data_IF_227675985635
#
_entry.id   IF_227675985635
#
_cell.length_a   1.000
_cell.length_b   1.000
_cell.length_c   1.000
_cell.angle_alpha   90.00
_cell.angle_beta   90.00
_cell.angle_gamma   90.00
#
_symmetry.space_group_name_H-M   'P 1'
#
loop_
_entity.id
_entity.type
_entity.pdbx_description
1 polymer ?
#
# COMPACT_ATOMS: atom_id res chain seq x y z
N UNK A 1 10.28 -10.41 -37.91
CA UNK A 1 9.65 -12.35 -37.35
C UNK A 1 10.67 -12.32 -35.83
N UNK A 2 9.46 -11.60 -34.83
CA UNK A 2 8.65 -12.69 -34.17
C UNK A 2 9.65 -13.55 -33.30
N UNK A 3 9.62 -13.57 -31.56
CA UNK A 3 8.87 -13.70 -31.07
C UNK A 3 9.48 -13.11 -29.34
N UNK A 4 8.50 -12.62 -28.36
CA UNK A 4 8.48 -12.98 -27.09
C UNK A 4 9.50 -12.59 -26.29
N UNK A 5 8.97 -11.48 -25.45
CA UNK A 5 9.50 -10.63 -24.45
C UNK A 5 9.49 -12.32 -23.47
N UNK A 6 10.37 -12.62 -22.72
CA UNK A 6 11.31 -13.26 -22.01
C UNK A 6 10.74 -12.89 -20.50
N UNK A 7 9.51 -12.82 -19.86
CA UNK A 7 9.61 -12.54 -18.54
C UNK A 7 9.56 -14.17 -17.53
N UNK A 8 11.24 -14.31 -17.50
CA UNK A 8 11.25 -15.21 -17.08
C UNK A 8 10.26 -15.25 -15.83
N UNK A 9 9.34 -16.75 -15.30
CA UNK A 9 8.50 -17.09 -14.73
C UNK A 9 9.09 -17.68 -13.11
N UNK A 10 10.17 -16.99 -13.24
CA UNK A 10 10.50 -17.03 -11.57
C UNK A 10 10.87 -15.72 -10.88
N UNK A 11 10.36 -14.52 -11.45
CA UNK A 11 9.76 -13.16 -10.73
C UNK A 11 8.94 -13.36 -9.99
N UNK A 12 8.53 -14.34 -9.09
CA UNK A 12 7.13 -14.27 -8.13
C UNK A 12 7.89 -14.70 -6.69
N UNK A 13 9.30 -13.80 -6.95
CA UNK A 13 9.32 -13.17 -5.81
C UNK A 13 8.03 -12.67 -4.88
N UNK A 14 7.47 -12.63 -3.97
CA UNK A 14 6.34 -12.20 -3.48
C UNK A 14 6.70 -10.87 -3.10
N UNK A 15 6.99 -9.99 -4.44
CA UNK A 15 7.36 -8.05 -3.93
C UNK A 15 5.83 -7.61 -3.51
N UNK A 16 6.58 -6.91 -2.58
CA UNK A 16 5.43 -6.23 -1.67
C UNK A 16 4.71 -5.08 -2.61
N UNK A 17 3.16 -5.13 -2.18
CA UNK A 17 2.17 -4.57 -3.81
C UNK A 17 2.44 -2.85 -3.08
N UNK A 18 2.96 -2.18 -2.36
CA UNK A 18 3.16 -1.25 -1.91
C UNK A 18 5.13 -0.97 -1.88
N UNK A 19 5.43 0.14 -2.60
CA UNK A 19 6.71 -0.04 -2.42
C UNK A 19 7.02 1.36 -1.10
N UNK A 20 8.62 1.44 -0.22
CA UNK A 20 8.85 2.40 -0.24
C UNK A 20 8.70 3.47 -0.55
N UNK A 21 8.45 4.83 -0.20
CA UNK A 21 8.10 6.40 -0.54
C UNK A 21 6.91 6.38 -0.98
N UNK A 22 6.30 5.31 -1.47
CA UNK A 22 4.70 5.10 -1.92
C UNK A 22 4.01 5.87 -1.12
N UNK A 23 2.79 7.01 -1.72
CA UNK A 23 2.32 8.08 -0.81
C UNK A 23 0.81 6.89 -1.11
N UNK A 24 -0.08 6.72 -0.06
CA UNK A 24 -0.72 6.16 -0.14
C UNK A 24 -2.32 7.21 0.64
N UNK A 25 -3.68 8.00 -0.22
CA UNK A 25 -4.53 8.02 0.86
C UNK A 25 -5.06 7.24 1.71
N UNK A 26 -5.55 7.79 2.66
CA UNK A 26 -6.72 6.66 3.87
C UNK A 26 -7.31 7.94 4.56
N UNK A 27 -8.11 7.47 4.84
CA UNK A 27 -9.11 8.67 5.52
C UNK A 27 -8.55 10.29 5.01
N UNK A 28 -8.56 10.49 3.84
CA UNK A 28 -8.21 11.84 3.24
C UNK A 28 -6.75 12.08 4.08
N UNK A 29 -5.89 11.51 4.52
CA UNK A 29 -4.51 11.82 4.96
C UNK A 29 -3.77 10.54 4.13
N UNK A 30 -2.39 11.72 3.43
CA UNK A 30 -1.75 11.25 3.07
C UNK A 30 -0.30 10.35 3.36
N UNK A 31 -0.72 9.08 3.38
CA UNK A 31 0.40 8.49 4.33
C UNK A 31 1.39 8.05 3.54
N UNK A 32 2.84 8.21 3.91
CA UNK A 32 3.77 7.76 3.33
C UNK A 32 4.76 6.27 3.87
N UNK A 33 4.68 5.43 3.13
CA UNK A 33 5.21 3.88 3.28
C UNK A 33 6.95 3.68 3.48
N UNK A 34 7.11 4.04 4.90
CA UNK A 34 8.18 4.31 5.81
C UNK A 34 9.20 2.69 5.24
N UNK A 35 8.19 1.42 5.57
CA UNK A 35 9.13 0.43 5.18
C UNK A 35 8.32 -0.60 5.01
N UNK A 36 8.58 -1.74 5.12
CA UNK A 36 7.40 -3.41 5.21
C UNK A 36 8.38 -3.72 5.71
N UNK A 37 7.81 -5.13 5.97
CA UNK A 37 8.19 -6.11 6.81
C UNK A 37 7.19 -7.50 6.43
N UNK A 38 8.27 -8.77 6.08
CA UNK A 38 7.10 -9.94 5.71
C UNK A 38 7.18 -10.61 7.22
N UNK A 39 6.31 -10.64 7.53
CA UNK A 39 5.88 -11.50 9.19
C UNK A 39 5.26 -13.01 8.86
N UNK A 40 6.27 -13.64 9.45
CA UNK A 40 6.23 -15.09 9.41
C UNK A 40 5.88 -15.97 8.29
N UNK A 41 6.23 -15.25 7.22
CA UNK A 41 6.21 -16.19 5.68
C UNK A 41 4.40 -15.66 5.36
N UNK A 42 3.62 -15.13 5.74
CA UNK A 42 2.09 -15.25 5.25
C UNK A 42 1.73 -14.04 4.92
N UNK A 43 2.25 -12.91 5.35
CA UNK A 43 1.34 -11.63 5.53
C UNK A 43 3.36 -10.15 5.32
N UNK A 44 2.89 -8.98 4.20
CA UNK A 44 3.42 -8.14 4.10
C UNK A 44 2.45 -7.00 5.44
N UNK A 45 3.29 -6.36 6.58
CA UNK A 45 2.87 -5.82 7.05
C UNK A 45 4.01 -4.23 7.20
N UNK A 46 3.11 -3.50 6.71
CA UNK A 46 3.47 -1.89 6.04
C UNK A 46 3.52 -1.44 7.38
N UNK A 47 4.75 0.03 7.68
CA UNK A 47 5.09 1.13 8.11
C UNK A 47 4.60 1.96 7.36
N UNK A 48 3.56 2.74 7.75
CA UNK A 48 2.76 3.87 6.99
C UNK A 48 3.55 5.30 8.00
N UNK A 49 3.81 6.27 7.54
CA UNK A 49 4.20 7.75 8.27
C UNK A 49 3.10 8.76 7.37
N UNK A 50 2.70 9.55 8.31
CA UNK A 50 1.73 10.69 8.19
C UNK A 50 2.21 11.63 8.97
N UNK A 51 3.02 12.99 8.16
CA UNK A 51 3.35 14.35 9.04
C UNK A 51 2.34 14.82 8.91
N UNK A 52 1.96 15.64 10.69
CA UNK A 52 0.96 16.24 10.73
C UNK A 52 1.52 17.90 10.53
N UNK A 53 0.35 18.62 10.26
CA UNK A 53 0.91 20.15 10.65
C UNK A 53 1.51 20.70 11.34
N UNK A 54 1.46 20.36 12.85
CA UNK A 54 2.04 20.48 13.96
C UNK A 54 3.26 20.08 13.83
N UNK A 55 3.68 19.50 13.05
CA UNK A 55 5.73 18.88 12.79
C UNK A 55 5.50 17.57 13.67
N UNK A 56 4.15 17.35 14.28
CA UNK A 56 4.62 15.63 14.67
C UNK A 56 4.30 14.66 13.83
N UNK A 57 4.86 12.94 13.92
CA UNK A 57 4.82 12.26 12.79
C UNK A 57 4.04 11.11 13.79
N UNK A 58 2.73 10.89 12.50
CA UNK A 58 2.23 9.94 13.23
C UNK A 58 2.39 8.66 12.14
N UNK A 59 2.96 7.04 13.44
CA UNK A 59 3.11 5.84 12.78
C UNK A 59 2.22 5.01 12.78
N UNK A 60 1.39 4.21 11.60
CA UNK A 60 0.69 3.26 12.00
C UNK A 60 1.33 1.61 11.34
N UNK A 61 1.00 0.86 11.42
CA UNK A 61 1.85 -0.70 10.94
C UNK A 61 -0.09 -1.10 10.62
N UNK A 62 0.01 -1.35 9.22
CA UNK A 62 -1.01 -2.29 8.42
C UNK A 62 -0.35 -3.06 8.00
N UNK A 63 -1.16 -4.15 7.64
CA UNK A 63 -1.27 -5.28 6.83
C UNK A 63 -1.65 -5.42 5.18
N UNK A 64 -1.15 -5.71 4.42
CA UNK A 64 -1.55 -5.76 3.27
C UNK A 64 -2.63 -5.66 2.76
N UNK A 65 -3.89 -6.71 3.18
CA UNK A 65 -4.92 -6.85 3.11
C UNK A 65 -5.95 -5.33 3.60
N UNK A 66 -5.17 -5.48 4.99
CA UNK A 66 -6.00 -4.19 5.73
C UNK A 66 -6.22 -2.93 4.50
N UNK A 67 -4.87 -2.50 4.20
CA UNK A 67 -4.84 -0.94 3.16
C UNK A 67 -5.42 -1.50 2.13
N UNK A 68 -5.44 -2.33 1.60
CA UNK A 68 -6.18 -2.86 0.03
C UNK A 68 -8.05 -2.77 0.31
N UNK A 69 -8.61 -3.07 1.86
CA UNK A 69 -9.72 -2.93 2.38
C UNK A 69 -10.19 -1.46 2.17
N UNK A 70 -9.26 -0.35 2.81
CA UNK A 70 -9.31 0.60 3.10
C UNK A 70 -9.24 1.78 2.06
N UNK A 71 -8.18 0.97 1.22
CA UNK A 71 -8.20 2.08 -0.40
C UNK A 71 -9.55 1.93 -0.96
N UNK A 72 -10.07 0.61 -1.01
CA UNK A 72 -11.18 0.34 -1.72
C UNK A 72 -12.88 0.68 -1.04
N UNK A 73 -12.50 0.76 -0.03
CA UNK A 73 -13.85 1.60 0.66
C UNK A 73 -13.69 3.00 0.61
N UNK A 74 -12.57 3.81 0.10
CA UNK A 74 -12.60 5.18 0.14
C UNK A 74 -13.00 5.47 -1.29
N UNK A 75 -13.20 4.44 -2.17
CA UNK A 75 -13.33 4.73 -3.38
C UNK A 75 -14.86 4.61 -3.76
N UNK A 76 -15.65 4.09 -2.92
CA UNK A 76 -16.83 3.99 -2.58
C UNK A 76 -17.59 5.08 -2.02
N UNK A 77 -17.20 6.61 -1.85
CA UNK A 77 -17.72 7.53 -1.24
C UNK A 77 -18.41 8.49 -2.65
N UNK A 78 -19.11 7.86 -3.56
CA UNK A 78 -19.75 8.69 -4.58
C UNK A 78 -21.67 8.29 -3.93
N UNK A 79 -21.81 8.64 -3.22
CA UNK A 79 -23.31 9.00 -2.87
C UNK A 79 -24.22 9.39 -4.47
N UNK A 80 -24.62 8.47 -5.09
CA UNK A 80 -25.75 9.25 -5.96
C UNK A 80 -26.71 9.84 -5.55
N UNK A 81 -26.65 11.23 -6.09
CA UNK A 81 -28.04 12.05 -5.39
C UNK A 81 -28.97 11.76 -5.63
N UNK A 82 -30.31 11.22 -4.86
CA UNK A 82 -32.00 11.12 -4.96
C UNK A 82 -32.42 12.17 -4.92
#
# INVERSE_FOLDING_TARGET
>A
MMVAGSNPAWVTMDNPKYSVDQTILINNFSWRVAGYNFRFGKEWQYTLQLELTDGTYKTIYLNETAIDEIVDTQSQGEDPII
#
